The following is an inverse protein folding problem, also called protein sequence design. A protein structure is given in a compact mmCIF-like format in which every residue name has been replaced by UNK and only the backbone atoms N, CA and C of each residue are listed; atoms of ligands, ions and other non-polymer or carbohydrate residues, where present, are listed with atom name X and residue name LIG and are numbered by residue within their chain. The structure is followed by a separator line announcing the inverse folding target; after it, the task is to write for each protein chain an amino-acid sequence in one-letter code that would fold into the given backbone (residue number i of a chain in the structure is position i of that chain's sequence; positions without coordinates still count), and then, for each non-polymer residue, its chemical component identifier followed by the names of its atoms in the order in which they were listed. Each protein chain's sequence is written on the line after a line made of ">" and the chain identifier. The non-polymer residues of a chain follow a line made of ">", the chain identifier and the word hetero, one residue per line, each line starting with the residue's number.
data_IF_700462736158
#
_entry.id   IF_700462736158
#
_cell.length_a   1.000
_cell.length_b   1.000
_cell.length_c   1.000
_cell.angle_alpha   90.00
_cell.angle_beta   90.00
_cell.angle_gamma   90.00
#
_symmetry.space_group_name_H-M   'P 1'
#
loop_
_entity.id
_entity.type
_entity.pdbx_description
1 polymer ?
#
# COMPACT_ATOMS: atom_id res chain seq x y z
N UNK A 1 -23.85 -4.35 -7.21
CA UNK A 1 -22.47 -4.51 -8.07
C UNK A 1 -21.82 -3.83 -7.78
N UNK A 2 -20.16 -4.62 -7.18
CA UNK A 2 -19.18 -3.96 -7.35
C UNK A 2 -18.90 -2.60 -8.62
N UNK A 3 -18.57 -1.51 -8.81
CA UNK A 3 -17.88 -0.48 -9.69
C UNK A 3 -16.70 -1.54 -10.58
N UNK A 4 -17.39 -1.71 -11.36
CA UNK A 4 -15.54 -2.64 -12.41
C UNK A 4 -14.60 -1.44 -12.40
N UNK A 5 -15.21 -0.19 -12.96
CA UNK A 5 -14.04 0.87 -12.66
C UNK A 5 -13.08 0.84 -11.17
N UNK A 6 -13.96 1.09 -10.29
CA UNK A 6 -13.36 0.78 -9.03
C UNK A 6 -12.20 -0.10 -8.79
N UNK A 7 -13.16 -1.52 -9.15
CA UNK A 7 -12.36 -2.60 -8.97
C UNK A 7 -10.97 -2.53 -9.52
N UNK A 8 -10.50 -1.82 -10.78
CA UNK A 8 -9.64 -1.87 -11.58
C UNK A 8 -8.23 -1.00 -10.55
N UNK A 9 -8.64 0.16 -9.98
CA UNK A 9 -8.08 0.98 -9.35
C UNK A 9 -7.64 0.64 -7.71
N UNK A 10 -8.53 0.05 -7.04
CA UNK A 10 -8.20 -1.24 -5.94
C UNK A 10 -7.45 -2.09 -6.27
N UNK A 11 -7.34 -3.28 -6.98
CA UNK A 11 -6.23 -3.91 -7.75
C UNK A 11 -4.88 -3.03 -7.95
N UNK A 12 -4.73 -1.70 -8.46
CA UNK A 12 -3.88 -1.21 -8.75
C UNK A 12 -2.94 -0.67 -7.40
N UNK A 13 -3.99 0.02 -6.64
CA UNK A 13 -3.68 0.46 -5.23
C UNK A 13 -3.31 -0.80 -4.48
N UNK A 14 -3.72 -2.31 -3.71
CA UNK A 14 -3.16 -3.38 -3.78
C UNK A 14 -1.83 -3.67 -4.55
N UNK A 15 -1.44 -3.82 -5.50
CA UNK A 15 -0.03 -3.84 -6.01
C UNK A 15 0.91 -2.66 -5.67
N UNK A 16 0.71 -1.88 -5.18
CA UNK A 16 1.36 -0.35 -5.12
C UNK A 16 1.82 -0.50 -3.23
N UNK A 17 0.54 -1.12 -2.56
CA UNK A 17 1.18 -1.65 -1.02
C UNK A 17 2.03 -2.77 -1.07
N UNK A 18 2.20 -3.71 -1.94
CA UNK A 18 2.81 -4.37 -2.05
C UNK A 18 4.29 -4.27 -2.28
N UNK A 19 4.65 -3.50 -3.54
CA UNK A 19 5.72 -2.98 -3.71
C UNK A 19 6.41 -2.47 -2.67
N UNK A 20 5.75 -1.45 -1.87
CA UNK A 20 5.86 -0.62 -0.38
C UNK A 20 6.58 -1.68 0.65
N UNK A 21 5.92 -2.85 0.68
CA UNK A 21 6.47 -3.89 1.91
C UNK A 21 7.30 -4.26 1.30
N UNK A 22 8.31 -4.18 0.38
CA UNK A 22 9.20 -4.92 -0.11
C UNK A 22 10.38 -3.80 0.44
N UNK A 23 10.45 -2.82 0.71
CA UNK A 23 11.22 -1.72 1.47
C UNK A 23 11.49 -1.90 2.39
N UNK A 24 10.51 -2.95 3.68
CA UNK A 24 10.28 -2.98 4.87
C UNK A 24 12.04 -4.24 5.02
N UNK A 25 12.68 -3.77 5.83
CA UNK A 25 13.92 -4.77 6.60
C UNK A 25 13.29 -5.87 7.52
N UNK A 26 12.10 -5.55 7.96
CA UNK A 26 11.83 -6.97 8.73
C UNK A 26 11.43 -8.45 7.98
N UNK A 27 12.23 -9.72 8.34
CA UNK A 27 12.41 -10.81 8.38
C UNK A 27 11.20 -11.81 8.67
N UNK A 28 10.01 -11.32 9.28
CA UNK A 28 8.64 -12.35 9.53
C UNK A 28 8.58 -12.19 8.73
N UNK A 29 7.38 -10.51 8.37
CA UNK A 29 6.81 -10.16 7.56
C UNK A 29 6.90 -9.03 7.04
N UNK A 30 7.02 -8.47 5.68
CA UNK A 30 6.83 -7.43 4.88
C UNK A 30 5.78 -6.82 4.60
N UNK A 31 5.32 -5.80 5.14
CA UNK A 31 4.12 -5.35 5.17
C UNK A 31 4.19 -3.88 4.75
N UNK A 32 3.29 -3.27 3.86
CA UNK A 32 3.50 -2.44 2.91
C UNK A 32 1.59 -1.23 2.82
N UNK A 33 1.02 -0.05 3.18
CA UNK A 33 0.37 0.37 3.36
C UNK A 33 -0.06 1.34 2.77
N UNK A 34 -1.55 2.14 1.92
CA UNK A 34 -1.38 3.30 1.43
C UNK A 34 -3.25 3.68 2.32
N UNK A 35 -3.08 4.74 1.79
CA UNK A 35 -4.72 5.70 2.11
C UNK A 35 -4.79 6.61 1.58
N UNK A 36 -5.35 6.45 0.60
CA UNK A 36 -6.07 7.20 -0.57
C UNK A 36 -7.56 8.04 -0.33
N UNK A 37 -7.83 9.09 -0.79
CA UNK A 37 -8.45 10.12 -0.28
C UNK A 37 -8.88 10.57 -2.07
N UNK A 38 -10.10 10.41 -2.21
CA UNK A 38 -10.72 11.46 -4.16
C UNK A 38 -9.59 10.52 -5.03
N UNK A 39 -9.06 9.30 -4.93
CA UNK A 39 -8.19 8.71 -6.01
C UNK A 39 -6.86 9.01 -5.73
N UNK A 40 -6.34 9.88 -4.70
CA UNK A 40 -4.94 10.54 -4.13
C UNK A 40 -4.70 9.80 -3.30
N UNK A 41 -3.18 8.59 -3.49
CA UNK A 41 -2.38 8.59 -1.89
C UNK A 41 -2.07 9.75 -1.40
N UNK A 42 -2.44 9.77 0.07
CA UNK A 42 -2.12 10.87 0.79
C UNK A 42 -1.06 10.35 1.89
N UNK A 43 -0.65 9.31 2.09
CA UNK A 43 0.08 8.56 2.88
C UNK A 43 0.66 7.06 2.28
N UNK A 44 1.66 6.92 2.84
CA UNK A 44 1.97 5.58 1.95
C UNK A 44 3.40 4.90 3.19
N UNK A 45 2.97 3.81 3.36
CA UNK A 45 4.31 3.41 4.75
C UNK A 45 4.67 1.90 4.51
N UNK A 46 5.52 1.46 5.12
CA UNK A 46 5.96 0.20 5.53
C UNK A 46 5.89 -0.09 6.92
N UNK A 47 6.14 -1.05 6.91
CA UNK A 47 6.74 -1.79 8.74
C UNK A 47 8.12 -1.73 8.95
N UNK A 48 8.60 -0.89 9.65
CA UNK A 48 10.41 -0.85 9.70
C UNK A 48 10.61 -0.17 11.52
N UNK A 49 12.00 -0.02 11.84
CA UNK A 49 12.46 1.01 12.92
C UNK A 49 12.56 2.35 12.47
N UNK A 50 11.66 3.03 13.66
CA UNK A 50 11.75 4.50 13.77
C UNK A 50 13.54 4.91 12.70
N UNK A 51 13.47 6.01 12.03
CA UNK A 51 14.45 6.53 11.71
C UNK A 51 15.03 7.44 12.51
N UNK A 52 15.92 7.20 12.97
CA UNK A 52 16.87 7.54 13.66
C UNK A 52 17.38 6.71 15.02
#
# INVERSE_FOLDING_TARGET
>A
MTNIKQEKYDRAYLRMALEWAKLSHCKRKQVGALIVKNRMIISDGYNGTPTG
#
